data_IF_574108283956
#
_entry.id   IF_574108283956
#
_cell.length_a   1.000
_cell.length_b   1.000
_cell.length_c   1.000
_cell.angle_alpha   90.00
_cell.angle_beta   90.00
_cell.angle_gamma   90.00
#
_symmetry.space_group_name_H-M   'P 1'
#
loop_
_entity.id
_entity.type
_entity.pdbx_description
1 polymer ?
#
# COMPACT_ATOMS: atom_id res chain seq x y z
N UNK A 1 12.14 5.90 -7.23
CA UNK A 1 13.26 5.95 -5.85
C UNK A 1 14.36 4.64 -6.86
N UNK A 2 15.32 5.38 -6.47
CA UNK A 2 16.16 3.95 -6.55
C UNK A 2 16.42 2.96 -6.10
N UNK A 3 16.03 1.61 -5.42
CA UNK A 3 16.42 1.03 -4.63
C UNK A 3 16.79 -0.37 -5.72
N UNK A 4 17.93 -1.23 -4.47
CA UNK A 4 18.41 -2.18 -4.64
C UNK A 4 17.72 -3.27 -5.04
N UNK A 5 17.67 -4.98 -5.63
CA UNK A 5 16.41 -5.59 -5.78
C UNK A 5 16.18 -6.59 -4.84
N UNK A 6 17.12 -6.58 -4.01
CA UNK A 6 17.07 -7.48 -2.32
C UNK A 6 16.17 -6.74 -1.54
N UNK A 7 15.87 -5.09 -1.64
CA UNK A 7 14.89 -4.46 -1.16
C UNK A 7 13.49 -4.18 -1.01
N UNK A 8 13.20 -4.41 -2.66
CA UNK A 8 12.29 -3.74 -3.49
C UNK A 8 11.14 -4.66 -2.80
N UNK A 9 10.85 -5.61 -2.51
CA UNK A 9 9.64 -6.14 -1.73
C UNK A 9 9.31 -5.45 -0.73
N UNK A 10 10.18 -5.64 0.62
CA UNK A 10 10.16 -4.68 1.81
C UNK A 10 10.09 -3.13 1.58
N UNK A 11 10.56 -2.62 0.49
CA UNK A 11 10.07 -1.00 0.07
C UNK A 11 8.81 -1.04 -0.21
N UNK A 12 8.74 -1.55 -1.21
CA UNK A 12 6.72 -1.59 -1.85
C UNK A 12 6.08 -2.25 -1.03
N UNK A 13 6.21 -3.09 0.35
CA UNK A 13 5.30 -3.25 1.28
C UNK A 13 5.16 -2.13 1.81
N UNK A 14 6.14 -1.67 2.87
CA UNK A 14 6.25 -0.48 3.26
C UNK A 14 5.40 1.11 2.60
N UNK A 15 5.58 1.51 1.66
CA UNK A 15 5.14 2.18 0.82
C UNK A 15 3.57 2.00 0.63
N UNK A 16 3.38 1.10 0.14
CA UNK A 16 1.99 0.18 -0.31
C UNK A 16 0.56 0.34 1.47
N UNK A 17 1.43 -0.07 2.44
CA UNK A 17 1.15 -0.24 3.97
C UNK A 17 0.42 1.39 4.22
N UNK A 18 1.66 2.31 4.03
CA UNK A 18 1.67 3.33 4.31
C UNK A 18 0.53 4.23 3.70
N UNK A 19 0.27 4.09 2.10
CA UNK A 19 -1.09 4.78 1.30
C UNK A 19 -2.47 3.97 2.18
N UNK A 20 -2.55 2.84 2.27
CA UNK A 20 -3.40 2.09 2.85
C UNK A 20 -3.51 2.38 4.50
N UNK A 21 -2.88 2.57 5.24
CA UNK A 21 -3.19 3.19 6.50
C UNK A 21 -3.54 4.87 6.52
N UNK A 22 -4.10 5.82 5.68
CA UNK A 22 -4.14 6.91 5.06
C UNK A 22 -5.20 6.82 4.89
N UNK A 23 -6.06 5.29 3.91
CA UNK A 23 -6.89 5.35 3.48
C UNK A 23 -8.45 4.94 3.46
N UNK A 24 -7.38 3.59 4.62
CA UNK A 24 -8.70 2.61 4.86
C UNK A 24 -9.17 3.54 6.08
N UNK A 25 -8.17 4.51 6.81
CA UNK A 25 -8.36 4.93 7.91
C UNK A 25 -9.01 3.91 9.21
N UNK A 26 -8.09 3.00 9.66
CA UNK A 26 -8.34 1.92 10.07
C UNK A 26 -8.26 2.75 11.69
N UNK A 27 -9.27 2.26 12.51
CA UNK A 27 -8.90 3.23 13.72
C UNK A 27 -7.36 2.46 14.38
N UNK A 28 -7.06 3.52 15.18
CA UNK A 28 -5.28 3.07 15.66
C UNK A 28 -5.29 1.87 15.99
N UNK A 29 -6.54 1.15 16.56
CA UNK A 29 -6.27 -0.46 16.95
C UNK A 29 -6.13 -1.62 16.50
N UNK A 30 -5.96 -0.92 14.81
CA UNK A 30 -5.72 -2.14 13.57
C UNK A 30 -5.09 -1.21 13.19
N UNK A 31 -3.63 -1.30 13.53
CA UNK A 31 -2.19 -0.85 13.12
C UNK A 31 -1.30 -1.92 13.74
N UNK A 32 0.03 -1.78 13.48
CA UNK A 32 0.80 -2.52 14.08
C UNK A 32 2.61 -2.20 13.93
N UNK A 33 3.63 -1.95 14.84
CA UNK A 33 4.64 -2.23 14.33
C UNK A 33 5.32 -3.02 13.50
N UNK A 34 5.97 -3.22 12.42
CA UNK A 34 6.60 -3.80 11.37
C UNK A 34 8.01 -3.27 11.00
N UNK A 35 8.90 -4.04 10.53
CA UNK A 35 10.28 -4.05 10.07
C UNK A 35 10.47 -4.67 8.80
N UNK A 36 10.83 -3.90 8.10
CA UNK A 36 11.66 -4.09 7.01
C UNK A 36 13.31 -5.03 7.22
N UNK A 37 12.91 -6.08 7.41
CA UNK A 37 14.38 -6.86 8.29
C UNK A 37 15.78 -6.84 7.42
N UNK A 38 15.86 -6.54 6.26
CA UNK A 38 16.51 -6.66 5.18
C UNK A 38 17.40 -4.66 5.33
N UNK A 39 16.69 -4.10 5.94
CA UNK A 39 17.30 -2.77 6.26
C UNK A 39 17.39 -2.13 7.64
N UNK A 40 16.77 -2.93 8.48
CA UNK A 40 16.33 -2.38 9.75
C UNK A 40 15.42 -1.50 9.83
N UNK A 41 14.16 -1.01 9.01
CA UNK A 41 13.83 0.08 8.98
C UNK A 41 12.34 -0.03 9.63
N UNK A 42 11.81 0.48 10.34
CA UNK A 42 10.35 0.35 11.13
C UNK A 42 9.63 1.11 10.41
N UNK A 43 8.36 0.57 9.84
CA UNK A 43 7.08 1.05 9.60
C UNK A 43 6.13 0.67 10.64
N UNK A 44 5.16 1.34 10.25
CA UNK A 44 3.56 1.08 10.62
C UNK A 44 2.94 0.34 9.51
N UNK A 45 2.41 -0.59 9.89
CA UNK A 45 1.16 -1.16 8.77
C UNK A 45 -0.46 -1.86 8.99
N UNK A 46 -0.95 -1.91 8.89
CA UNK A 46 -2.47 -2.17 8.52
C UNK A 46 -2.58 -3.87 9.80
N UNK A 47 -2.89 -3.95 10.83
CA UNK A 47 -3.05 -5.27 11.44
C UNK A 47 -4.03 -5.81 11.11
N UNK A 48 -3.86 -7.30 10.42
CA UNK A 48 -5.02 -8.49 10.50
C UNK A 48 -5.76 -8.44 11.81
N UNK A 49 -7.32 -8.68 11.55
CA UNK A 49 -8.13 -8.84 12.71
C UNK A 49 -8.74 -10.03 12.83
N UNK A 50 -8.00 -10.57 13.85
CA UNK A 50 -8.54 -12.09 14.56
C UNK A 50 -10.09 -12.64 14.03
N UNK A 51 -10.37 -13.60 13.73
CA UNK A 51 -11.77 -13.78 13.36
C UNK A 51 -12.30 -14.05 14.44
N UNK A 52 -11.90 -14.43 15.13
CA UNK A 52 -12.04 -14.90 17.13
C UNK A 52 -12.59 -13.33 17.55
N UNK A 53 -12.18 -12.30 17.38
CA UNK A 53 -12.41 -10.76 18.14
C UNK A 53 -13.48 -9.68 17.26
N UNK A 54 -13.56 -10.50 15.93
CA UNK A 54 -15.04 -10.23 15.27
C UNK A 54 -16.21 -9.76 15.83
N UNK A 55 -16.54 -8.66 16.14
CA UNK A 55 -18.10 -8.90 16.70
C UNK A 55 -18.63 -7.41 15.89
N UNK A 56 -19.55 -8.16 15.28
CA UNK A 56 -21.07 -7.20 14.25
C UNK A 56 -20.35 -6.81 12.92
N UNK A 57 -20.96 -5.91 12.62
CA UNK A 57 -21.17 -6.06 11.11
C UNK A 57 -20.00 -5.31 10.22
N UNK A 58 -19.80 -4.25 11.29
CA UNK A 58 -19.06 -2.84 10.69
C UNK A 58 -17.33 -3.66 11.20
N UNK A 59 -17.09 -4.51 12.18
CA UNK A 59 -15.81 -4.89 12.21
C UNK A 59 -15.65 -6.26 11.37
N UNK A 60 -16.79 -6.89 11.11
CA UNK A 60 -16.22 -7.90 9.51
C UNK A 60 -15.65 -7.35 8.29
N UNK A 61 -16.62 -6.41 7.95
CA UNK A 61 -16.46 -5.47 6.71
C UNK A 61 -14.71 -4.87 6.74
N UNK A 62 -14.38 -4.14 7.73
CA UNK A 62 -13.37 -3.60 8.36
C UNK A 62 -11.95 -5.15 7.87
N UNK A 63 -12.34 -5.96 8.77
CA UNK A 63 -11.75 -7.15 8.84
C UNK A 63 -11.08 -8.20 7.83
N UNK A 64 -12.51 -7.89 7.05
CA UNK A 64 -12.37 -8.46 4.71
C UNK A 64 -11.17 -7.39 4.40
N UNK A 65 -11.98 -6.38 4.19
CA UNK A 65 -10.95 -5.37 3.49
C UNK A 65 -9.78 -5.09 3.90
N UNK A 66 -9.19 -5.06 5.60
CA UNK A 66 -7.60 -5.59 6.02
C UNK A 66 -7.28 -6.95 5.17
N UNK A 67 -7.99 -7.79 4.91
CA UNK A 67 -7.03 -8.65 4.88
C UNK A 67 -6.76 -8.58 3.41
N UNK A 68 -7.57 -8.20 2.47
CA UNK A 68 -7.94 -8.40 1.29
C UNK A 68 -6.95 -7.10 0.83
N UNK A 69 -6.33 -6.25 1.96
CA UNK A 69 -5.57 -5.44 1.42
C UNK A 69 -3.86 -6.05 1.22
N UNK A 70 -3.60 -6.99 2.54
CA UNK A 70 -2.38 -8.10 2.65
C UNK A 70 -2.39 -8.95 1.59
N UNK A 71 -3.79 -9.55 1.46
CA UNK A 71 -3.70 -10.38 -0.04
C UNK A 71 -2.82 -9.90 -1.31
N UNK A 72 -3.90 -8.98 -1.62
CA UNK A 72 -3.62 -8.13 -2.97
C UNK A 72 -1.98 -7.27 -3.06
N UNK A 73 -1.22 -6.19 -1.55
CA UNK A 73 -0.25 -6.38 -1.70
C UNK A 73 0.74 -7.61 -1.55
N UNK A 74 0.41 -8.25 -0.99
CA UNK A 74 1.69 -9.33 -1.15
C UNK A 74 1.58 -10.45 -2.88
N UNK A 75 0.17 -10.57 -3.54
CA UNK A 75 0.00 -10.58 -5.29
C UNK A 75 0.70 -9.73 -5.34
N UNK A 76 0.39 -8.74 -5.49
CA UNK A 76 1.68 -7.34 -6.57
C UNK A 76 3.28 -7.43 -6.12
N UNK A 77 3.25 -7.62 -4.71
CA UNK A 77 5.09 -7.72 -4.84
C UNK A 77 5.33 -9.20 -5.50
N UNK A 78 4.73 -10.15 -5.17
CA UNK A 78 5.12 -11.79 -5.65
C UNK A 78 4.69 -11.81 -7.04
N UNK A 79 4.33 -11.43 -7.64
CA UNK A 79 4.18 -10.85 -9.19
C UNK A 79 5.36 -10.16 -9.56
N UNK A 80 6.46 -9.57 -9.08
CA UNK A 80 7.46 -8.70 -9.87
C UNK A 80 8.47 -10.03 -9.89
N UNK A 81 8.93 -10.19 -11.25
CA UNK A 81 10.20 -11.46 -11.26
C UNK A 81 11.34 -10.96 -10.37
N UNK A 82 11.48 -12.10 -9.94
CA UNK A 82 12.82 -12.13 -9.05
C UNK A 82 14.31 -11.83 -9.80
N UNK A 83 14.22 -11.53 -10.89
CA UNK A 83 15.00 -11.08 -12.04
C UNK A 83 14.83 -10.12 -12.59
N UNK A 84 15.21 -8.29 -11.66
CA UNK A 84 14.53 -7.22 -12.87
C UNK A 84 15.07 -6.05 -12.64
N UNK A 85 16.63 -6.51 -11.99
CA UNK A 85 17.62 -5.16 -12.14
C UNK A 85 17.49 -4.55 -13.61
N UNK A 86 17.79 -3.11 -13.84
CA UNK A 86 17.86 -1.93 -14.07
C UNK A 86 16.27 -1.82 -15.28
N UNK A 87 15.72 -2.48 -14.41
CA UNK A 87 13.82 -1.73 -14.89
C UNK A 87 13.55 -1.25 -14.10
N UNK A 88 12.43 -0.38 -14.19
CA UNK A 88 11.09 0.28 -13.44
C UNK A 88 10.23 -0.57 -13.14
N UNK A 89 9.92 -0.27 -12.02
CA UNK A 89 9.09 -1.15 -11.51
C UNK A 89 7.61 -0.04 -10.77
N UNK A 90 6.67 0.03 -11.38
CA UNK A 90 5.33 0.68 -10.93
C UNK A 90 4.70 -0.12 -10.41
N UNK A 91 3.76 0.54 -9.34
CA UNK A 91 3.55 -0.10 -8.53
C UNK A 91 1.68 1.06 -8.70
N UNK A 92 0.39 0.97 -9.29
CA UNK A 92 -0.49 1.44 -9.24
C UNK A 92 -1.94 0.95 -8.48
N UNK A 93 -1.77 1.66 -7.40
CA UNK A 93 -3.35 1.89 -6.38
C UNK A 93 -4.50 3.07 -6.65
N UNK A 94 -5.19 1.97 -7.16
CA UNK A 94 -6.60 2.90 -7.54
C UNK A 94 -7.52 2.55 -7.15
N UNK A 95 -8.42 3.48 -5.97
CA UNK A 95 -9.27 3.23 -5.12
C UNK A 95 -10.52 3.89 -6.11
N UNK A 96 -11.50 2.59 -5.62
CA UNK A 96 -12.47 2.45 -6.52
C UNK A 96 -13.84 2.71 -5.89
N UNK A 97 -14.91 3.75 -6.38
CA UNK A 97 -16.32 3.95 -5.37
C UNK A 97 -17.42 3.53 -6.67
N UNK A 98 -18.70 3.02 -6.23
CA UNK A 98 -19.41 2.04 -6.61
C UNK A 98 -20.35 3.26 -7.20
N UNK A 99 -20.85 3.59 -8.52
CA UNK A 99 -21.67 4.25 -8.70
C UNK A 99 -23.13 3.26 -8.15
N UNK A 100 -23.78 3.44 -7.50
CA UNK A 100 -25.00 2.95 -7.00
C UNK A 100 -25.88 2.39 -8.14
N UNK A 101 -26.67 1.52 -8.08
CA UNK A 101 -28.31 1.06 -8.30
C UNK A 101 -28.42 1.01 -10.21
N UNK A 102 -27.35 1.88 -10.87
CA UNK A 102 -27.52 1.31 -12.59
C UNK A 102 -26.35 0.10 -13.06
N UNK A 103 -27.41 -0.22 -13.35
CA UNK A 103 -27.18 -1.91 -14.09
C UNK A 103 -25.65 -2.11 -15.42
N UNK A 104 -25.44 -0.41 -15.18
CA UNK A 104 -24.39 -0.36 -16.35
C UNK A 104 -22.81 0.71 -16.07
N UNK A 105 -23.08 1.44 -15.06
CA UNK A 105 -22.25 1.59 -14.42
C UNK A 105 -20.94 1.28 -13.57
N UNK A 106 -19.85 1.26 -14.51
CA UNK A 106 -18.55 0.90 -13.71
C UNK A 106 -18.24 2.07 -12.58
N UNK A 107 -17.42 1.42 -11.91
CA UNK A 107 -17.08 1.92 -10.71
C UNK A 107 -15.70 3.17 -11.14
N UNK A 108 -15.99 4.30 -10.32
CA UNK A 108 -14.99 5.52 -10.78
C UNK A 108 -13.82 5.72 -10.29
N UNK A 109 -12.82 5.71 -10.11
CA UNK A 109 -11.87 6.19 -9.82
C UNK A 109 -11.52 7.28 -9.31
N UNK A 110 -11.80 7.22 -7.86
CA UNK A 110 -11.60 8.31 -7.32
C UNK A 110 -10.31 8.88 -6.78
N UNK A 111 -9.34 8.24 -6.43
CA UNK A 111 -7.74 8.14 -6.48
C UNK A 111 -6.76 7.18 -7.01
N UNK A 112 -6.14 8.09 -7.22
CA UNK A 112 -4.81 6.70 -7.82
C UNK A 112 -3.54 7.28 -7.20
N UNK A 113 -2.68 6.23 -7.37
CA UNK A 113 -1.34 6.18 -6.71
C UNK A 113 -0.32 5.81 -7.25
N UNK A 114 0.52 6.01 -8.10
CA UNK A 114 1.75 5.52 -8.39
C UNK A 114 2.92 5.23 -7.64
N UNK A 115 3.60 4.47 -7.20
CA UNK A 115 5.30 3.99 -7.41
C UNK A 115 5.85 3.71 -7.72
N UNK A 116 6.82 4.30 -8.01
CA UNK A 116 8.18 3.87 -9.19
C UNK A 116 9.22 3.92 -8.51
N UNK A 117 9.66 2.45 -9.03
CA UNK A 117 11.07 1.61 -8.34
C UNK A 117 11.79 1.53 -9.35
N UNK A 118 13.05 2.45 -9.62
CA UNK A 118 14.32 2.15 -10.15
C UNK A 118 14.81 1.43 -9.90
N UNK A 119 14.98 -0.17 -10.26
CA UNK A 119 15.87 -1.50 -9.75
C UNK A 119 16.94 -1.60 -10.00
N UNK A 120 17.98 -1.25 -9.08
CA UNK A 120 19.61 -1.27 -9.50
C UNK A 120 19.67 -2.73 -8.88
N UNK A 121 20.55 -3.09 -9.44
CA UNK A 121 21.46 -4.56 -9.42
C UNK A 121 21.65 -4.82 -7.63
N UNK A 122 22.56 -3.96 -7.50
CA UNK A 122 23.24 -3.87 -6.19
C UNK A 122 23.13 -2.51 -6.09
N UNK A 123 23.43 -2.30 -4.08
CA UNK A 123 23.15 -1.06 -3.91
C UNK A 123 24.85 -0.40 -4.03
N UNK A 124 24.49 0.82 -4.97
CA UNK A 124 25.60 1.47 -5.18
C UNK A 124 25.73 2.64 -3.86
N UNK A 125 24.37 2.97 -3.58
CA UNK A 125 24.22 3.77 -2.52
C UNK A 125 24.85 3.45 -0.99
N UNK A 126 24.55 4.07 0.06
CA UNK A 126 25.01 3.14 1.18
C UNK A 126 23.56 3.06 1.88
N UNK A 127 23.37 2.28 2.80
CA UNK A 127 22.40 1.25 3.25
C UNK A 127 21.56 2.83 3.97
N UNK A 128 22.22 3.71 4.37
CA UNK A 128 21.38 4.90 5.26
C UNK A 128 20.72 5.71 4.05
N UNK A 129 21.66 5.90 3.07
CA UNK A 129 21.14 6.56 1.68
C UNK A 129 19.70 5.63 1.17
N UNK A 130 19.53 5.00 1.43
CA UNK A 130 18.20 3.70 0.90
C UNK A 130 17.26 4.05 1.38
N UNK A 131 17.60 4.00 3.24
CA UNK A 131 16.88 4.57 4.24
C UNK A 131 15.95 5.60 4.61
N UNK A 132 17.06 6.62 3.99
CA UNK A 132 16.42 8.18 4.04
C UNK A 132 15.99 8.26 3.04
N UNK A 133 15.86 7.73 1.64
CA UNK A 133 14.98 7.86 0.58
C UNK A 133 13.73 7.11 0.88
N UNK A 134 13.85 6.06 1.54
CA UNK A 134 12.63 5.38 1.92
C UNK A 134 12.04 6.40 2.76
N UNK A 135 12.32 6.76 3.79
CA UNK A 135 11.75 7.19 4.88
C UNK A 135 11.18 9.23 4.17
N UNK A 136 12.25 9.56 3.54
CA UNK A 136 11.30 10.68 2.60
C UNK A 136 9.91 10.52 1.85
N UNK A 137 9.78 9.30 0.90
CA UNK A 137 8.94 8.61 0.63
C UNK A 137 7.85 8.14 1.11
N UNK A 138 8.39 7.76 2.49
CA UNK A 138 7.05 7.90 3.68
C UNK A 138 6.11 9.31 4.05
N UNK A 139 7.27 10.15 4.21
CA UNK A 139 6.69 11.73 4.92
C UNK A 139 6.34 12.15 3.41
N UNK A 140 6.07 11.66 2.05
CA UNK A 140 5.55 12.67 1.12
C UNK A 140 4.24 11.79 0.95
N UNK A 141 3.98 10.43 1.43
CA UNK A 141 2.72 10.10 1.35
C UNK A 141 1.62 10.65 2.66
N UNK A 142 2.32 10.43 3.72
CA UNK A 142 1.90 11.13 4.77
C UNK A 142 1.64 12.39 4.45
N UNK A 143 2.23 13.30 3.93
CA UNK A 143 2.03 15.06 3.68
C UNK A 143 0.88 14.99 2.85
N UNK A 144 0.85 14.75 1.60
CA UNK A 144 -0.12 14.27 0.48
C UNK A 144 -1.16 13.71 0.88
N UNK A 145 -1.30 12.74 1.91
CA UNK A 145 -2.57 12.12 2.78
C UNK A 145 -3.17 13.37 3.67
N UNK A 146 -2.55 14.12 4.09
CA UNK A 146 -3.24 15.23 5.01
C UNK A 146 -3.63 16.44 4.28
N UNK A 147 -2.98 16.60 2.98
CA UNK A 147 -3.31 17.94 2.47
C UNK A 147 -5.08 17.59 1.51
N UNK A 148 -5.05 16.38 1.19
CA UNK A 148 -6.59 15.92 0.66
C UNK A 148 -7.57 15.80 1.43
N UNK A 149 -8.70 16.57 1.77
CA UNK A 149 -9.72 16.17 2.55
C UNK A 149 -10.53 15.54 2.37
N UNK A 150 -10.60 15.38 1.18
CA UNK A 150 -11.81 14.77 0.09
C UNK A 150 -11.34 12.83 0.31
N UNK A 151 -10.43 12.72 0.60
CA UNK A 151 -9.74 11.45 1.39
C UNK A 151 -9.28 11.06 2.43
N UNK A 152 -10.11 11.62 3.51
CA UNK A 152 -10.37 11.55 4.47
C UNK A 152 -11.26 11.04 5.17
N UNK A 153 -12.42 10.20 4.06
CA UNK A 153 -14.11 9.70 4.77
C UNK A 153 -13.93 8.17 4.35
N UNK A 154 -13.04 7.42 3.72
CA UNK A 154 -13.31 6.08 2.69
C UNK A 154 -12.97 5.49 4.07
N UNK A 155 -14.04 5.25 5.20
CA UNK A 155 -13.98 4.09 6.14
C UNK A 155 -14.64 2.79 5.29
N UNK A 156 -14.83 1.55 5.24
CA UNK A 156 -15.22 0.34 4.73
C UNK A 156 -16.69 -0.01 4.72
N UNK A 157 -16.86 1.36 4.16
CA UNK A 157 -18.64 1.82 3.61
C UNK A 157 -18.40 0.76 2.11
N UNK A 158 -19.70 -0.03 2.55
CA UNK A 158 -20.14 -0.60 1.21
C UNK A 158 -20.48 0.18 -0.22
N UNK A 159 -19.66 -0.12 -0.93
CA UNK A 159 -19.66 0.76 -2.44
C UNK A 159 -17.99 1.04 -2.70
N UNK A 160 -17.06 0.96 -2.11
CA UNK A 160 -16.08 1.11 -1.79
C UNK A 160 -15.08 0.23 -1.98
N UNK A 161 -14.29 0.63 -2.80
CA UNK A 161 -12.67 -0.91 -3.26
C UNK A 161 -11.70 -0.45 -3.65
N UNK A 162 -10.71 -1.04 -3.84
CA UNK A 162 -9.48 -0.94 -4.16
C UNK A 162 -8.84 -2.62 -5.19
N UNK A 163 -7.82 -1.83 -6.17
CA UNK A 163 -6.79 -2.52 -6.89
C UNK A 163 -5.40 -2.32 -6.72
N UNK A 164 -4.43 -3.40 -6.74
CA UNK A 164 -3.32 -2.82 -7.44
C UNK A 164 -2.34 -3.58 -8.17
N UNK A 165 -2.04 -3.00 -9.17
CA UNK A 165 -1.77 -3.09 -10.07
C UNK A 165 -0.02 -3.08 -10.41
N UNK A 166 0.35 -3.75 -11.49
CA UNK A 166 2.48 -3.47 -11.45
C UNK A 166 2.48 -3.65 -12.93
N UNK A 167 3.23 -2.70 -13.47
CA UNK A 167 4.01 -2.75 -14.56
C UNK A 167 5.43 -2.29 -14.51
N UNK A 168 6.25 -3.42 -15.63
CA UNK A 168 7.61 -3.05 -15.95
C UNK A 168 7.93 -3.23 -17.15
N UNK A 169 8.86 -1.48 -16.94
CA UNK A 169 9.10 -0.92 -17.92
C UNK A 169 10.71 -1.17 -17.94
#
# INVERSE_FOLDING_TARGET
MEVPQEYLGGAAECLLHSIFFHRLLVSPSYVEDHMIQTLSYPYVRVKRIPRSSVRGENMNNAAIAIDKTHDEIRKAITSVPKRIANRTVEFKVSFLKDKGSWIFSSAEEWEIWYLQFIVVPFSTQSMDDVVETLSNKQREIINFSQSNSEAQHVQFKKGYSFKIEHNIM
#
